data_IF_139504154503
#
_entry.id   IF_139504154503
#
_cell.length_a   1.000
_cell.length_b   1.000
_cell.length_c   1.000
_cell.angle_alpha   90.00
_cell.angle_beta   90.00
_cell.angle_gamma   90.00
#
_symmetry.space_group_name_H-M   'P 1'
#
loop_
_entity.id
_entity.type
_entity.pdbx_description
1 polymer ?
#
# COMPACT_ATOMS: atom_id res chain seq x y z
N UNK A 1 -27.21 38.94 -15.46
CA UNK A 1 -27.16 38.37 -14.39
C UNK A 1 -25.50 37.97 -14.22
N UNK A 2 -25.02 38.47 -12.94
CA UNK A 2 -23.90 38.75 -13.46
C UNK A 2 -22.66 37.48 -13.12
N UNK A 3 -21.71 36.85 -14.11
CA UNK A 3 -20.47 36.79 -14.19
C UNK A 3 -19.29 36.49 -13.56
N UNK A 4 -19.42 37.69 -12.73
CA UNK A 4 -18.62 38.49 -11.83
C UNK A 4 -18.44 38.06 -10.53
N UNK A 5 -19.76 37.47 -9.76
CA UNK A 5 -19.50 37.04 -8.24
C UNK A 5 -18.86 35.67 -7.91
N UNK A 6 -18.26 34.62 -9.19
CA UNK A 6 -17.59 33.28 -8.65
C UNK A 6 -16.55 33.96 -8.74
N UNK A 7 -16.15 34.48 -7.54
CA UNK A 7 -14.61 34.42 -7.79
C UNK A 7 -13.98 33.22 -7.47
N UNK A 8 -12.96 32.45 -8.19
CA UNK A 8 -12.80 31.31 -7.84
C UNK A 8 -12.53 31.05 -6.36
N UNK A 9 -13.19 30.77 -5.59
CA UNK A 9 -12.32 30.18 -4.28
C UNK A 9 -11.28 29.69 -4.33
N UNK A 10 -10.10 30.45 -4.27
CA UNK A 10 -8.87 30.26 -4.11
C UNK A 10 -7.98 28.55 -4.82
N UNK A 11 -8.09 28.03 -5.74
CA UNK A 11 -7.74 26.87 -5.93
C UNK A 11 -5.99 26.83 -5.93
N UNK A 12 -5.42 25.72 -5.36
CA UNK A 12 -3.97 25.73 -5.24
C UNK A 12 -3.74 25.46 -6.70
N UNK A 13 -2.52 25.81 -7.33
CA UNK A 13 -1.33 25.15 -8.34
C UNK A 13 -0.81 24.25 -7.53
N UNK A 14 -1.06 23.12 -8.89
CA UNK A 14 -0.22 21.87 -8.53
C UNK A 14 1.39 22.10 -8.33
N UNK A 15 1.63 22.27 -7.45
CA UNK A 15 3.35 22.12 -7.55
C UNK A 15 4.44 21.84 -8.70
N UNK A 16 5.18 22.12 -9.14
CA UNK A 16 5.89 21.67 -10.21
C UNK A 16 6.87 20.76 -9.41
N UNK A 17 6.36 19.20 -9.12
CA UNK A 17 7.19 18.26 -9.15
C UNK A 17 7.29 17.43 -10.22
N UNK A 18 8.49 16.67 -10.54
CA UNK A 18 8.83 15.73 -11.33
C UNK A 18 8.77 14.44 -10.70
N UNK A 19 8.39 13.90 -11.38
CA UNK A 19 7.73 12.64 -10.95
C UNK A 19 9.08 11.60 -10.96
N UNK A 20 10.20 11.83 -11.95
CA UNK A 20 11.12 10.92 -11.73
C UNK A 20 12.25 11.76 -10.43
N UNK A 21 12.28 10.79 -9.78
CA UNK A 21 13.42 11.54 -8.64
C UNK A 21 14.58 11.58 -9.06
N UNK A 22 15.77 10.71 -9.79
CA UNK A 22 16.83 10.83 -10.38
C UNK A 22 16.67 9.70 -11.50
N UNK A 23 17.43 10.10 -12.83
CA UNK A 23 17.48 9.67 -14.09
C UNK A 23 19.12 9.51 -14.18
N UNK A 24 18.88 7.81 -14.70
CA UNK A 24 20.64 7.67 -15.05
C UNK A 24 20.85 6.87 -16.22
N UNK A 25 20.64 7.97 -17.49
CA UNK A 25 20.81 6.99 -18.50
C UNK A 25 18.98 7.11 -18.87
N UNK A 26 18.55 5.48 -19.31
CA UNK A 26 17.94 5.27 -20.06
C UNK A 26 16.76 4.64 -18.04
N UNK A 27 17.35 4.23 -17.10
CA UNK A 27 17.14 4.04 -16.03
C UNK A 27 16.41 5.12 -15.22
N UNK A 28 14.72 5.38 -15.15
CA UNK A 28 14.34 6.26 -14.51
C UNK A 28 14.09 5.94 -13.23
N UNK A 29 14.46 6.46 -11.92
CA UNK A 29 14.03 6.33 -10.38
C UNK A 29 12.86 7.03 -10.35
N UNK A 30 11.80 6.31 -10.27
CA UNK A 30 10.05 7.16 -9.64
C UNK A 30 10.03 7.70 -8.22
N UNK A 31 9.12 8.70 -7.80
CA UNK A 31 9.23 8.62 -6.35
C UNK A 31 8.04 7.34 -6.20
N UNK A 32 7.20 6.87 -6.95
CA UNK A 32 6.67 5.73 -6.96
C UNK A 32 7.25 4.77 -6.12
N UNK A 33 8.53 4.37 -7.26
CA UNK A 33 8.90 3.11 -6.73
C UNK A 33 9.76 3.29 -5.28
N UNK A 34 10.22 4.28 -5.14
CA UNK A 34 10.70 4.84 -4.04
C UNK A 34 10.02 4.68 -2.35
N UNK A 35 9.00 4.96 -3.07
CA UNK A 35 7.31 4.86 -1.90
C UNK A 35 7.48 3.40 -1.57
N UNK A 36 6.98 2.13 -2.65
CA UNK A 36 7.20 1.00 -2.62
C UNK A 36 8.06 0.54 -1.45
N UNK A 37 8.88 0.58 -2.24
CA UNK A 37 10.71 0.37 -1.09
C UNK A 37 10.75 0.77 0.19
N UNK A 38 10.86 1.94 0.73
CA UNK A 38 10.57 2.41 1.64
C UNK A 38 9.54 1.58 2.45
N UNK A 39 8.43 1.75 2.18
CA UNK A 39 7.40 0.76 2.48
C UNK A 39 7.07 -0.42 3.03
N UNK A 40 7.79 -1.17 2.01
CA UNK A 40 8.36 -2.75 2.21
C UNK A 40 9.28 -2.69 3.14
N UNK A 41 10.47 -1.91 3.55
CA UNK A 41 11.24 -1.58 4.44
C UNK A 41 11.19 -1.25 5.25
N UNK A 42 10.26 -0.57 5.72
CA UNK A 42 9.28 -0.24 6.81
C UNK A 42 8.85 -1.50 7.64
N UNK A 43 7.70 -1.95 6.95
CA UNK A 43 6.56 -3.12 6.94
C UNK A 43 7.69 -3.74 7.67
N UNK A 44 9.15 -4.59 7.19
CA UNK A 44 9.65 -5.87 7.33
C UNK A 44 10.35 -5.27 8.61
N UNK A 45 10.82 -4.41 8.80
CA UNK A 45 11.44 -3.70 9.99
C UNK A 45 10.57 -3.62 11.66
N UNK A 46 9.40 -3.15 11.26
CA UNK A 46 8.33 -2.98 12.48
C UNK A 46 7.82 -4.33 12.96
N UNK A 47 7.69 -5.38 11.68
CA UNK A 47 7.25 -6.77 11.46
C UNK A 47 8.45 -7.22 12.99
N UNK A 48 9.43 -7.20 12.88
CA UNK A 48 10.55 -7.98 13.52
C UNK A 48 10.82 -7.49 14.66
N UNK A 49 10.12 -5.99 14.65
CA UNK A 49 10.40 -5.20 16.17
C UNK A 49 9.16 -5.76 17.01
N UNK A 50 7.42 -6.30 16.14
CA UNK A 50 6.59 -6.98 16.80
C UNK A 50 7.20 -8.17 17.70
N UNK A 51 7.54 -9.15 16.56
CA UNK A 51 7.77 -10.62 16.62
C UNK A 51 8.52 -10.50 17.95
N UNK A 52 10.10 -9.85 17.67
CA UNK A 52 11.09 -9.62 18.85
C UNK A 52 10.38 -8.77 20.31
N UNK A 53 8.98 -8.55 20.43
CA UNK A 53 9.38 -7.91 21.67
C UNK A 53 8.00 -9.03 22.13
N UNK A 54 8.20 -9.86 23.59
CA UNK A 54 7.98 -10.84 23.70
C UNK A 54 6.95 -10.22 25.06
N UNK A 55 6.99 -8.86 25.21
CA UNK A 55 5.54 -8.74 26.14
C UNK A 55 4.57 -8.34 25.17
N UNK A 56 4.82 -8.11 24.19
CA UNK A 56 3.52 -7.92 23.22
C UNK A 56 2.95 -9.55 23.14
N UNK A 57 3.14 -10.54 23.08
CA UNK A 57 2.54 -11.69 22.89
C UNK A 57 1.65 -12.43 23.97
N UNK A 58 0.95 -13.72 23.82
CA UNK A 58 0.51 -14.27 25.40
C UNK A 58 1.92 -15.23 26.03
N UNK A 59 1.75 -14.99 26.86
CA UNK A 59 2.40 -16.00 27.77
C UNK A 59 3.76 -15.28 27.73
N UNK A 60 4.84 -14.31 27.04
CA UNK A 60 5.82 -13.94 26.37
C UNK A 60 6.64 -14.67 24.89
N UNK A 61 5.66 -15.31 24.83
CA UNK A 61 6.25 -16.46 23.55
C UNK A 61 6.19 -16.04 22.34
N UNK A 62 7.10 -15.77 21.76
CA UNK A 62 7.02 -15.36 20.46
C UNK A 62 6.52 -15.89 19.28
N UNK A 63 5.31 -15.28 18.20
CA UNK A 63 4.86 -15.84 17.34
C UNK A 63 5.46 -16.72 16.38
N UNK A 64 6.98 -16.04 15.83
CA UNK A 64 7.86 -16.62 15.05
C UNK A 64 9.21 -16.03 15.44
N UNK A 65 9.80 -16.90 14.88
CA UNK A 65 11.51 -16.03 14.78
C UNK A 65 11.73 -14.64 14.04
N UNK A 66 12.15 -13.90 14.45
CA UNK A 66 12.54 -13.05 13.53
C UNK A 66 12.63 -12.80 12.23
N UNK A 67 13.95 -13.71 12.19
CA UNK A 67 14.59 -14.24 11.03
C UNK A 67 13.51 -14.99 9.49
N UNK A 68 12.52 -15.20 10.21
CA UNK A 68 11.33 -16.11 9.60
C UNK A 68 10.60 -14.78 8.31
N UNK A 69 11.17 -13.70 9.12
CA UNK A 69 10.22 -12.21 8.21
C UNK A 69 11.19 -11.79 7.24
N UNK A 70 12.48 -12.48 7.06
CA UNK A 70 13.57 -11.75 6.57
C UNK A 70 13.11 -13.08 5.12
N UNK A 71 12.48 -14.11 5.17
CA UNK A 71 12.35 -15.24 4.49
C UNK A 71 10.90 -14.46 3.80
N UNK A 72 10.01 -14.63 4.92
CA UNK A 72 8.76 -13.67 3.83
C UNK A 72 8.53 -12.24 3.40
N UNK A 73 9.61 -11.90 2.95
CA UNK A 73 9.67 -10.92 2.23
C UNK A 73 9.77 -11.32 0.48
N UNK A 74 10.78 -12.45 0.47
CA UNK A 74 10.64 -12.66 -0.33
C UNK A 74 9.01 -13.61 -1.04
N UNK A 75 8.81 -14.15 -0.10
CA UNK A 75 7.25 -14.74 -0.47
C UNK A 75 5.96 -14.18 -0.81
N UNK A 76 6.49 -12.94 -0.17
CA UNK A 76 5.46 -11.71 -0.16
C UNK A 76 5.30 -10.83 -1.64
N UNK A 77 7.01 -10.75 -1.86
CA UNK A 77 7.21 -10.25 -3.43
C UNK A 77 7.04 -11.08 -4.38
N UNK A 78 6.53 -12.37 -4.41
CA UNK A 78 6.58 -13.15 -5.24
C UNK A 78 5.13 -13.25 -5.33
N UNK A 79 4.09 -13.54 -4.34
CA UNK A 79 2.59 -13.61 -4.01
C UNK A 79 1.89 -12.53 -4.97
N UNK A 80 2.60 -11.26 -4.15
CA UNK A 80 2.18 -10.27 -5.21
C UNK A 80 2.57 -10.07 -6.58
N UNK A 81 3.58 -10.60 -7.27
CA UNK A 81 3.75 -10.29 -8.46
C UNK A 81 3.16 -11.43 -9.25
N UNK A 82 3.18 -12.63 -8.87
CA UNK A 82 2.43 -13.92 -9.28
C UNK A 82 1.22 -13.57 -9.64
N UNK A 83 0.35 -13.38 -8.07
CA UNK A 83 -1.13 -13.11 -7.64
C UNK A 83 -1.48 -11.63 -8.66
N UNK A 84 -0.77 -10.66 -8.94
CA UNK A 84 -1.05 -9.60 -9.77
C UNK A 84 -0.82 -9.99 -10.90
N UNK A 85 0.22 -10.44 -11.44
CA UNK A 85 0.21 -10.74 -13.31
C UNK A 85 -1.22 -12.00 -13.33
N UNK A 86 -1.23 -13.11 -12.69
CA UNK A 86 -2.13 -13.84 -12.88
C UNK A 86 -3.69 -13.22 -12.98
N UNK A 87 -3.97 -12.04 -11.69
CA UNK A 87 -5.03 -11.61 -12.05
C UNK A 87 -5.50 -10.45 -12.94
N UNK A 88 -4.67 -9.72 -13.38
CA UNK A 88 -4.05 -9.13 -14.58
C UNK A 88 -4.70 -10.03 -15.67
N UNK A 89 -4.15 -11.09 -16.40
CA UNK A 89 -4.41 -12.07 -17.64
C UNK A 89 -5.64 -12.38 -17.35
N UNK A 90 -6.14 -12.91 -16.41
CA UNK A 90 -7.16 -13.53 -15.69
C UNK A 90 -8.41 -12.87 -16.45
N UNK A 91 -8.80 -11.63 -15.79
CA UNK A 91 -9.72 -10.53 -15.39
C UNK A 91 -9.91 -9.84 -16.36
N UNK A 92 -8.63 -9.04 -16.97
CA UNK A 92 -8.08 -8.12 -17.87
C UNK A 92 -7.96 -7.98 -19.45
N UNK A 93 -7.42 -9.07 -19.70
CA UNK A 93 -6.69 -9.04 -21.08
C UNK A 93 -6.33 -10.63 -21.64
N UNK A 94 -7.62 -11.78 -20.97
CA UNK A 94 -7.40 -13.16 -21.20
C UNK A 94 -6.79 -13.58 -22.50
N UNK A 95 -7.83 -13.02 -23.71
CA UNK A 95 -7.46 -13.22 -25.02
C UNK A 95 -5.97 -12.75 -25.90
N UNK A 96 -5.29 -11.59 -25.26
CA UNK A 96 -3.92 -11.42 -25.52
C UNK A 96 -3.18 -12.45 -25.31
N UNK A 97 -2.93 -13.23 -24.22
CA UNK A 97 -2.20 -14.09 -23.59
C UNK A 97 -2.50 -15.59 -23.88
N UNK A 98 -3.83 -15.92 -24.46
CA UNK A 98 -3.84 -17.16 -24.89
C UNK A 98 -3.31 -17.10 -26.64
N UNK A 99 -3.31 -15.58 -27.42
CA UNK A 99 -2.38 -15.34 -28.62
C UNK A 99 -1.00 -15.67 -28.52
N UNK A 100 -0.28 -15.11 -27.51
CA UNK A 100 1.34 -14.96 -26.80
C UNK A 100 1.17 -15.20 -25.63
N UNK A 101 1.18 -16.27 -24.97
CA UNK A 101 1.61 -17.16 -23.77
C UNK A 101 3.01 -16.36 -23.14
N UNK A 102 4.18 -16.32 -23.66
CA UNK A 102 5.11 -15.81 -23.10
C UNK A 102 4.87 -14.31 -22.72
N UNK A 103 3.97 -13.53 -23.07
CA UNK A 103 3.60 -11.76 -22.52
C UNK A 103 3.73 -12.02 -20.98
N UNK A 104 3.07 -13.25 -20.37
CA UNK A 104 2.91 -13.21 -19.11
C UNK A 104 4.22 -12.97 -18.58
N UNK A 105 5.64 -13.17 -18.90
CA UNK A 105 6.70 -12.91 -18.08
C UNK A 105 6.86 -11.31 -17.95
N UNK A 106 6.63 -10.48 -19.23
CA UNK A 106 6.86 -9.44 -19.27
C UNK A 106 5.99 -8.21 -18.39
N UNK A 107 6.58 -8.50 -16.97
CA UNK A 107 5.62 -7.60 -16.14
C UNK A 107 6.43 -5.84 -16.04
N UNK A 108 7.28 -5.40 -16.85
CA UNK A 108 7.70 -4.64 -17.15
C UNK A 108 7.08 -3.42 -18.21
N UNK A 109 6.61 -4.37 -19.22
CA UNK A 109 4.99 -3.54 -19.72
C UNK A 109 4.11 -3.44 -18.72
N UNK A 110 3.95 -3.41 -17.72
CA UNK A 110 2.40 -2.73 -16.89
C UNK A 110 1.78 -4.37 -16.84
N UNK A 111 0.89 -4.40 -16.06
CA UNK A 111 -0.70 -4.93 -16.40
C UNK A 111 -0.32 -5.90 -15.37
N UNK A 112 -1.13 -5.08 -14.26
CA UNK A 112 -0.81 -5.78 -12.79
C UNK A 112 -2.90 -5.42 -12.37
N UNK A 113 -2.71 -6.41 -11.37
CA UNK A 113 -4.39 -6.21 -10.56
C UNK A 113 -3.78 -6.28 -9.55
N UNK A 114 -4.62 -5.22 -8.72
CA UNK A 114 -4.23 -4.93 -7.64
C UNK A 114 -5.38 -6.33 -6.27
N UNK A 115 -6.61 -7.13 -7.28
CA UNK A 115 -7.00 -7.76 -5.86
C UNK A 115 -6.31 -9.00 -6.55
N UNK A 116 -5.50 -9.43 -7.50
CA UNK A 116 -5.10 -10.32 -7.90
C UNK A 116 -3.62 -10.46 -7.04
N UNK A 117 -2.95 -9.59 -6.96
CA UNK A 117 -1.76 -9.06 -5.98
C UNK A 117 -2.18 -9.49 -4.59
N UNK A 118 -3.23 -8.90 -3.81
CA UNK A 118 -3.70 -9.10 -2.87
C UNK A 118 -4.07 -9.81 -2.26
N UNK A 119 -4.79 -11.38 -3.52
CA UNK A 119 -5.37 -12.72 -3.07
C UNK A 119 -3.65 -13.50 -2.98
N UNK A 120 -2.84 -12.93 -3.99
CA UNK A 120 -1.36 -13.56 -4.13
C UNK A 120 -1.10 -13.31 -2.53
N UNK A 121 -0.80 -12.43 -2.09
CA UNK A 121 -0.26 -12.15 -1.00
C UNK A 121 -0.61 -12.82 -0.03
N UNK A 122 -2.18 -12.98 0.38
CA UNK A 122 -2.50 -13.91 1.04
C UNK A 122 -2.46 -15.14 1.53
N UNK A 123 -2.42 -15.79 0.16
CA UNK A 123 -1.96 -17.22 -0.35
C UNK A 123 -0.57 -17.35 0.61
N UNK A 124 0.47 -16.37 -0.07
CA UNK A 124 1.97 -16.25 -0.03
C UNK A 124 1.64 -16.69 1.85
N UNK A 125 1.31 -15.32 2.62
CA UNK A 125 1.29 -15.58 3.91
C UNK A 125 1.04 -16.45 4.65
N UNK A 126 0.04 -17.44 3.68
CA UNK A 126 -0.94 -18.55 4.28
C UNK A 126 0.09 -20.12 3.96
N UNK A 127 0.54 -19.71 3.01
CA UNK A 127 1.21 -21.00 2.72
C UNK A 127 2.79 -21.02 3.63
N UNK A 128 3.34 -19.70 3.69
CA UNK A 128 4.57 -19.54 4.61
C UNK A 128 4.52 -20.11 5.96
N UNK A 129 3.07 -19.74 6.45
CA UNK A 129 2.75 -19.43 7.67
C UNK A 129 2.95 -21.08 8.20
N UNK A 130 2.02 -21.91 6.81
CA UNK A 130 1.97 -23.64 6.98
C UNK A 130 3.17 -24.30 6.97
N UNK A 131 3.99 -23.72 6.05
CA UNK A 131 5.74 -24.15 6.03
C UNK A 131 6.53 -24.25 7.08
N UNK A 132 6.12 -22.94 8.02
CA UNK A 132 7.19 -22.68 9.12
C UNK A 132 6.60 -23.12 10.27
N UNK A 133 5.34 -23.56 10.44
CA UNK A 133 4.78 -23.85 11.52
C UNK A 133 4.53 -22.93 12.54
N UNK A 134 4.06 -21.26 11.95
CA UNK A 134 3.46 -20.28 12.36
C UNK A 134 2.05 -20.23 12.57
N UNK A 135 1.53 -19.80 13.70
CA UNK A 135 -0.13 -19.40 13.81
C UNK A 135 -0.14 -18.41 12.59
N UNK A 136 -0.92 -18.58 11.68
CA UNK A 136 -1.02 -17.98 10.31
C UNK A 136 -1.88 -16.73 10.91
N UNK A 137 -2.80 -16.59 11.61
CA UNK A 137 -3.42 -15.15 12.29
C UNK A 137 -1.96 -14.49 12.79
N UNK A 138 -1.15 -15.20 13.41
CA UNK A 138 -0.61 -14.01 14.00
C UNK A 138 0.75 -13.37 13.25
N UNK A 139 0.52 -13.82 11.89
CA UNK A 139 1.68 -13.83 11.11
C UNK A 139 0.53 -12.44 10.26
N UNK A 140 -0.70 -12.43 9.52
CA UNK A 140 -1.76 -11.72 9.35
C UNK A 140 -1.83 -10.54 10.41
N UNK A 141 -1.57 -10.10 12.02
CA UNK A 141 -1.60 -9.32 12.50
C UNK A 141 -0.74 -8.70 12.51
N UNK A 142 0.83 -9.43 12.73
CA UNK A 142 2.00 -8.78 12.45
C UNK A 142 2.30 -8.00 11.30
N UNK A 143 1.67 -8.34 9.97
CA UNK A 143 2.07 -7.81 8.72
C UNK A 143 1.04 -6.74 8.44
N UNK A 144 -0.16 -6.74 9.11
CA UNK A 144 -1.13 -6.02 8.97
C UNK A 144 -1.15 -4.52 10.20
N UNK A 145 -0.47 -4.85 10.80
CA UNK A 145 0.18 -3.67 11.96
C UNK A 145 1.57 -2.92 11.02
N UNK A 146 1.97 -3.07 10.15
CA UNK A 146 2.59 -2.05 9.44
C UNK A 146 2.45 -1.86 8.23
N UNK A 147 1.42 -2.40 7.60
CA UNK A 147 0.83 -1.86 6.32
C UNK A 147 0.57 -0.79 5.76
N UNK A 148 -0.36 0.31 6.82
CA UNK A 148 -0.86 1.39 6.61
C UNK A 148 0.60 2.25 6.40
N UNK A 149 1.53 2.01 7.02
CA UNK A 149 3.20 3.46 6.28
C UNK A 149 2.95 2.93 4.91
N UNK A 150 2.96 2.09 4.24
CA UNK A 150 3.21 1.73 2.66
C UNK A 150 2.09 2.26 2.03
N UNK A 151 1.20 1.96 2.13
CA UNK A 151 -0.17 2.88 2.03
C UNK A 151 -0.27 3.86 1.67
N UNK A 152 0.44 5.11 3.01
CA UNK A 152 0.43 6.42 3.24
C UNK A 152 1.39 6.83 1.74
N UNK A 153 2.39 6.05 1.98
CA UNK A 153 3.88 6.78 1.37
C UNK A 153 3.31 6.60 -0.36
N UNK A 154 2.95 5.19 -0.76
CA UNK A 154 2.06 5.25 -2.44
C UNK A 154 1.38 6.14 -2.27
N UNK A 155 0.04 6.83 -1.51
CA UNK A 155 -0.66 7.58 -1.84
C UNK A 155 -0.34 9.28 -1.82
N UNK A 156 0.46 9.58 -1.47
CA UNK A 156 1.79 10.52 -1.50
C UNK A 156 2.57 10.22 -2.91
N UNK A 157 3.18 9.11 -3.26
CA UNK A 157 3.15 9.20 -4.75
C UNK A 157 2.58 9.35 -5.73
N UNK A 158 1.39 8.94 -5.52
CA UNK A 158 0.09 9.29 -6.51
C UNK A 158 -0.25 10.76 -6.62
N UNK A 159 -0.32 11.45 -5.44
CA UNK A 159 -0.24 13.01 -5.59
C UNK A 159 0.88 13.71 -6.44
N UNK A 160 1.88 13.34 -6.10
CA UNK A 160 3.65 14.01 -6.75
C UNK A 160 3.45 13.09 -8.27
N UNK A 161 2.84 12.17 -8.75
CA UNK A 161 2.60 11.62 -10.45
C UNK A 161 1.16 12.83 -10.86
N UNK A 162 0.50 13.38 -10.16
CA UNK A 162 -1.01 13.90 -10.39
C UNK A 162 -1.68 12.68 -10.90
N UNK A 163 -1.96 11.87 -10.17
CA UNK A 163 -3.04 10.83 -10.20
C UNK A 163 -3.70 10.53 -9.23
N UNK A 164 -4.80 10.11 -9.52
CA UNK A 164 -5.94 9.23 -8.52
C UNK A 164 -7.04 10.73 -7.63
N UNK A 165 -6.36 11.97 -8.43
CA UNK A 165 -7.54 12.56 -7.95
C UNK A 165 -8.58 12.55 -7.37
N UNK A 166 -9.45 13.52 -6.71
CA UNK A 166 -10.53 13.53 -6.08
C UNK A 166 -12.04 13.81 -6.99
N UNK A 167 -13.23 13.77 -6.60
CA UNK A 167 -14.11 14.71 -7.72
C UNK A 167 -13.89 16.23 -7.58
N UNK A 168 -14.61 16.70 -8.58
CA UNK A 168 -14.36 18.50 -8.68
C UNK A 168 -15.00 19.28 -7.12
N UNK A 169 -14.49 19.98 -7.05
CA UNK A 169 -14.60 20.86 -5.37
C UNK A 169 -14.32 22.20 -5.40
N UNK A 170 -14.99 22.85 -4.82
CA UNK A 170 -14.82 24.67 -4.76
C UNK A 170 -14.27 24.92 -3.05
N UNK A 171 -13.96 23.48 -2.45
CA UNK A 171 -12.71 23.74 -1.21
C UNK A 171 -11.75 24.65 -1.14
N UNK A 172 -11.35 25.59 -0.10
CA UNK A 172 -10.00 26.23 -0.34
C UNK A 172 -8.54 25.59 -0.91
N UNK A 173 -8.28 24.34 -0.18
CA UNK A 173 -7.57 23.32 -0.45
C UNK A 173 -7.67 22.64 -1.73
N UNK A 174 -8.63 22.69 -2.64
CA UNK A 174 -8.77 22.10 -3.93
C UNK A 174 -7.25 22.41 -4.61
N UNK A 175 -6.94 21.27 -5.50
CA UNK A 175 -5.63 21.85 -6.33
C UNK A 175 -6.10 21.56 -8.21
N UNK A 176 -5.49 22.44 -9.02
CA UNK A 176 -5.55 22.14 -10.24
C UNK A 176 -4.40 21.48 -10.57
N UNK A 177 -5.21 19.87 -10.86
CA UNK A 177 -4.03 18.69 -11.34
C UNK A 177 -3.62 19.11 -12.87
N UNK A 178 -2.76 18.65 -13.17
CA UNK A 178 -2.22 18.79 -14.54
C UNK A 178 -2.87 17.59 -15.33
N UNK A 179 -3.05 16.76 -14.98
CA UNK A 179 -4.23 15.74 -15.68
C UNK A 179 -5.28 15.52 -15.35
N UNK A 180 -5.67 16.54 -14.43
CA UNK A 180 -7.02 16.58 -13.69
C UNK A 180 -7.87 17.06 -14.75
N UNK A 181 -7.90 17.46 -15.92
CA UNK A 181 -9.03 18.00 -16.65
C UNK A 181 -9.13 19.87 -16.01
N UNK A 182 -10.00 20.98 -16.50
CA UNK A 182 -9.96 22.39 -16.31
C UNK A 182 -10.43 22.82 -15.03
N UNK A 183 -11.21 21.52 -14.03
CA UNK A 183 -11.67 21.79 -13.23
C UNK A 183 -10.72 21.74 -11.47
N UNK A 184 -10.91 22.55 -10.57
CA UNK A 184 -10.08 21.97 -9.66
C UNK A 184 -10.85 20.78 -8.55
N UNK A 185 -9.81 20.08 -8.01
CA UNK A 185 -10.21 19.09 -7.55
C UNK A 185 -9.57 18.58 -6.04
N UNK A 186 -10.26 17.77 -5.16
CA UNK A 186 -10.07 17.23 -3.93
C UNK A 186 -8.47 16.22 -4.02
N UNK A 187 -7.88 16.75 -3.71
CA UNK A 187 -6.38 16.25 -3.08
C UNK A 187 -6.87 14.72 -2.37
N UNK A 188 -7.36 14.33 -2.65
CA UNK A 188 -8.31 12.53 -2.24
C UNK A 188 -6.97 11.78 -1.47
N UNK A 189 -5.71 11.66 -2.57
CA UNK A 189 -4.45 10.53 -2.02
C UNK A 189 -3.92 11.33 -0.86
N UNK A 190 -3.87 12.57 -0.32
CA UNK A 190 -3.16 13.37 0.82
C UNK A 190 -4.22 12.92 1.59
N UNK A 191 -5.82 13.12 1.57
CA UNK A 191 -6.48 12.36 2.61
C UNK A 191 -6.34 11.13 2.60
N UNK A 192 -6.20 10.14 1.61
CA UNK A 192 -5.96 8.63 2.08
C UNK A 192 -4.33 8.44 2.86
N UNK A 193 -3.61 9.41 1.97
CA UNK A 193 -2.45 9.11 2.76
C UNK A 193 -2.09 9.89 4.33
N UNK A 194 -3.14 10.15 4.59
CA UNK A 194 -3.45 11.32 5.98
C UNK A 194 -4.01 9.85 7.08
N UNK A 195 -5.31 9.06 6.26
CA UNK A 195 -6.23 8.38 7.15
C UNK A 195 -5.78 6.90 6.82
N UNK A 196 -5.49 6.57 5.72
CA UNK A 196 -5.14 5.31 5.88
C UNK A 196 -3.62 5.14 5.96
N UNK A 197 -2.73 5.63 6.23
CA UNK A 197 -1.47 5.57 6.03
C UNK A 197 -1.04 5.92 7.58
N UNK A 198 -1.00 7.41 7.94
CA UNK A 198 -0.62 7.82 9.17
C UNK A 198 -1.72 7.58 10.58
N UNK A 199 -2.80 7.86 10.44
CA UNK A 199 -3.86 7.80 11.21
C UNK A 199 -4.30 6.39 11.47
N UNK A 200 -4.37 5.29 10.89
CA UNK A 200 -4.28 4.08 10.61
C UNK A 200 -3.19 3.27 11.33
N UNK A 201 -2.07 4.03 11.19
CA UNK A 201 -0.69 3.22 11.74
C UNK A 201 -0.96 3.56 13.15
N UNK A 202 -1.15 5.07 13.30
CA UNK A 202 -1.26 5.31 15.17
C UNK A 202 -1.76 4.66 16.23
N UNK A 203 -3.59 3.93 15.25
CA UNK A 203 -4.44 3.32 15.73
C UNK A 203 -3.61 1.85 15.74
N UNK A 204 -3.14 1.39 15.12
CA UNK A 204 -2.99 -0.03 15.02
C UNK A 204 -1.80 0.03 16.34
N UNK A 205 -0.88 1.13 16.17
CA UNK A 205 0.61 0.92 16.73
C UNK A 205 -0.06 1.33 18.39
N UNK A 206 -1.45 1.97 19.08
CA UNK A 206 -1.89 1.92 20.22
C UNK A 206 -2.62 1.01 20.47
N UNK A 207 -3.28 0.14 19.68
CA UNK A 207 -4.19 -1.09 19.69
C UNK A 207 -2.22 -2.08 19.72
N UNK A 208 -1.59 -2.48 19.05
CA UNK A 208 -0.81 -3.15 19.44
C UNK A 208 0.09 -2.88 20.87
N UNK A 209 0.76 -1.87 21.69
CA UNK A 209 1.48 -1.06 22.21
C UNK A 209 1.40 -1.03 23.59
N UNK A 210 -0.22 -0.62 23.56
CA UNK A 210 -1.07 0.41 24.96
C UNK A 210 -1.87 -0.57 25.26
N UNK A 211 -2.87 -1.31 23.99
CA UNK A 211 -3.60 -2.09 24.13
C UNK A 211 -3.08 -3.86 24.29
N UNK A 212 -2.00 -4.25 23.93
CA UNK A 212 -1.53 -5.30 24.13
C UNK A 212 -2.74 -6.06 23.30
N UNK A 213 -3.13 -5.41 21.67
CA UNK A 213 -4.04 -6.48 21.42
C UNK A 213 -3.39 -7.77 20.20
N UNK A 214 -2.07 -7.50 19.99
CA UNK A 214 -1.71 -9.09 19.81
C UNK A 214 -1.89 -9.72 20.83
N UNK A 215 -1.96 -10.27 22.14
CA UNK A 215 -2.33 -10.81 22.90
C UNK A 215 -3.62 -11.82 22.17
N UNK A 216 -4.33 -11.31 21.66
CA UNK A 216 -5.60 -11.71 21.31
C UNK A 216 -5.23 -11.52 19.62
N UNK A 217 -5.63 -13.03 19.41
CA UNK A 217 -5.28 -13.37 17.99
C UNK A 217 -6.22 -12.54 16.93
N UNK A 218 -5.99 -12.48 15.93
CA UNK A 218 -7.24 -12.04 14.73
C UNK A 218 -7.15 -10.19 14.74
N UNK A 219 -7.23 -9.98 16.26
CA UNK A 219 -7.39 -8.47 16.69
C UNK A 219 -6.97 -7.63 15.66
N UNK A 220 -6.03 -7.25 15.23
CA UNK A 220 -4.52 -6.49 14.76
C UNK A 220 -5.40 -6.58 13.08
N UNK A 221 -5.47 -7.48 12.90
CA UNK A 221 -5.26 -7.50 11.12
C UNK A 221 -7.33 -7.29 10.81
N UNK A 222 -7.82 -7.61 11.80
CA UNK A 222 -9.15 -7.07 11.88
C UNK A 222 -9.29 -5.60 11.91
N UNK A 223 -9.12 -5.19 12.79
CA UNK A 223 -8.65 -3.68 13.24
C UNK A 223 -8.12 -3.17 11.66
N UNK A 224 -7.40 -3.44 11.20
CA UNK A 224 -6.56 -3.28 10.35
C UNK A 224 -7.50 -3.38 9.18
N UNK A 225 -8.60 -4.21 8.66
CA UNK A 225 -9.40 -4.38 7.31
C UNK A 225 -10.48 -3.57 8.30
N UNK A 226 -11.36 -3.44 9.39
CA UNK A 226 -12.30 -2.76 9.51
C UNK A 226 -12.02 -0.74 9.42
N UNK A 227 -10.75 -0.62 10.22
CA UNK A 227 -10.16 0.61 9.20
C UNK A 227 -9.99 1.39 7.87
N UNK A 228 -9.65 0.14 7.42
CA UNK A 228 -8.80 0.12 5.88
C UNK A 228 -10.15 -0.14 4.88
N UNK A 229 -10.95 1.47 4.79
CA UNK A 229 -12.45 1.07 4.15
C UNK A 229 -12.87 2.43 3.92
#
# INVERSE_FOLDING_TARGET
>A
MNEYFLLPLASLPFPNINPILIQIGPLAVHWYGVGYIVGILFAWWYAKRLAANARLWPNGVLPMKPEDLDDFIVWAAIGVVLGGRTGYVLFYDLPRYIAHPLDILAVWQGGMSFHGGLLGVILAMTLFSIKRGIRTWSLFDVVAAGVPVGLGLVRVANFINSELWGRPTDVPWAFEFPNGGPFARHPSQLYEALLEGVVLFLVLRILTHSRLKLKTPRFVGGAFICGYG
#
